data_IF_287885738867
#
_entry.id   IF_287885738867
#
_cell.length_a   1.000
_cell.length_b   1.000
_cell.length_c   1.000
_cell.angle_alpha   90.00
_cell.angle_beta   90.00
_cell.angle_gamma   90.00
#
_symmetry.space_group_name_H-M   'P 1'
#
loop_
_entity.id
_entity.type
_entity.pdbx_description
1 polymer ?
#
# COMPACT_ATOMS: atom_id res chain seq x y z
N UNK A 1 9.25 1.10 -10.11
CA UNK A 1 8.43 0.86 -9.39
C UNK A 1 8.81 -0.12 -7.70
N UNK A 2 9.14 1.24 -6.75
CA UNK A 2 9.55 0.80 -5.66
C UNK A 2 8.58 0.76 -4.65
N UNK A 3 8.11 -0.56 -4.18
CA UNK A 3 6.97 -1.30 -3.29
C UNK A 3 6.88 -2.60 -3.45
N UNK A 4 7.39 -3.55 -4.06
CA UNK A 4 7.09 -4.74 -4.31
C UNK A 4 8.34 -5.80 -4.77
N UNK A 5 8.95 -6.31 -3.68
CA UNK A 5 10.31 -7.10 -4.03
C UNK A 5 10.41 -8.32 -4.11
N UNK A 6 8.95 -8.80 -4.78
CA UNK A 6 8.45 -9.93 -4.71
C UNK A 6 7.63 -10.03 -5.35
N UNK A 7 6.92 -10.60 -6.78
CA UNK A 7 5.90 -10.82 -7.30
C UNK A 7 5.79 -12.08 -7.81
N UNK A 8 4.82 -12.54 -7.18
CA UNK A 8 3.77 -13.81 -7.10
C UNK A 8 3.00 -14.26 -8.35
N UNK A 9 3.17 -14.90 -9.32
CA UNK A 9 2.30 -15.16 -10.68
C UNK A 9 1.92 -16.67 -11.06
N UNK A 10 0.70 -16.34 -11.43
CA UNK A 10 0.10 -17.43 -11.25
C UNK A 10 -1.08 -17.49 -12.59
N UNK A 11 -1.79 -18.89 -13.28
CA UNK A 11 -2.41 -18.93 -14.07
C UNK A 11 -3.18 -20.00 -14.53
N UNK A 12 -4.05 -19.57 -15.29
CA UNK A 12 -5.68 -20.78 -15.55
C UNK A 12 -6.56 -20.64 -16.60
N UNK A 13 -6.69 -22.03 -17.19
CA UNK A 13 -8.05 -21.88 -18.37
C UNK A 13 -9.34 -21.56 -17.65
N UNK A 14 -9.44 -22.22 -16.49
CA UNK A 14 -10.65 -21.99 -15.82
C UNK A 14 -10.64 -21.32 -14.50
N UNK A 15 -11.62 -21.08 -13.67
CA UNK A 15 -11.49 -20.63 -12.23
C UNK A 15 -10.74 -21.48 -11.42
N UNK A 16 -11.35 -22.84 -11.53
CA UNK A 16 -10.94 -23.73 -10.53
C UNK A 16 -9.28 -24.33 -10.95
N UNK A 17 -8.93 -23.61 -12.06
CA UNK A 17 -7.00 -23.78 -12.52
C UNK A 17 -6.81 -22.40 -11.83
N UNK A 18 -6.95 -21.66 -12.10
CA UNK A 18 -6.64 -20.32 -11.76
C UNK A 18 -6.63 -20.10 -10.28
N UNK A 19 -7.54 -20.54 -9.43
CA UNK A 19 -8.12 -20.46 -7.83
C UNK A 19 -6.55 -21.99 -7.08
N UNK A 20 -6.44 -22.65 -8.08
CA UNK A 20 -5.30 -23.83 -7.63
C UNK A 20 -4.33 -23.15 -8.07
N UNK A 21 -3.95 -22.94 -8.84
CA UNK A 21 -2.64 -22.42 -9.47
C UNK A 21 -1.83 -20.97 -8.35
N UNK A 22 -3.27 -20.22 -7.70
CA UNK A 22 -2.83 -19.02 -7.13
C UNK A 22 -2.28 -19.93 -5.56
N UNK A 23 -2.68 -20.54 -4.99
CA UNK A 23 -2.64 -21.04 -4.02
C UNK A 23 -1.24 -22.04 -3.69
N UNK A 24 -1.03 -22.60 -4.97
CA UNK A 24 0.53 -23.17 -5.26
C UNK A 24 1.30 -22.08 -5.10
N UNK A 25 1.24 -20.86 -5.68
CA UNK A 25 2.14 -19.90 -6.26
C UNK A 25 2.55 -19.43 -4.45
N UNK A 26 1.43 -18.83 -4.40
CA UNK A 26 1.54 -18.13 -2.99
C UNK A 26 2.19 -18.90 -1.31
N UNK A 27 2.11 -20.62 -1.62
CA UNK A 27 2.67 -21.44 -1.18
C UNK A 27 3.93 -21.66 -1.18
N UNK A 28 4.30 -21.27 -2.22
CA UNK A 28 6.02 -21.52 -3.02
C UNK A 28 6.72 -20.34 -2.68
N UNK A 29 5.91 -19.14 -2.79
CA UNK A 29 6.58 -17.75 -2.23
C UNK A 29 6.87 -18.20 -0.74
N UNK A 30 6.00 -18.39 0.33
CA UNK A 30 6.35 -18.33 1.82
C UNK A 30 7.20 -19.45 1.84
N UNK A 31 6.99 -20.52 1.40
CA UNK A 31 8.25 -21.48 1.54
C UNK A 31 9.82 -21.00 1.12
N UNK A 32 9.83 -20.85 0.02
CA UNK A 32 10.68 -19.63 -0.23
C UNK A 32 11.07 -18.48 1.03
N UNK A 33 10.01 -17.68 1.51
CA UNK A 33 10.52 -16.80 2.73
C UNK A 33 11.13 -18.01 3.68
N UNK A 34 10.52 -18.60 4.03
CA UNK A 34 10.84 -19.90 5.30
C UNK A 34 12.86 -20.04 4.99
N UNK A 35 12.83 -20.65 3.60
CA UNK A 35 14.40 -21.20 4.00
C UNK A 35 15.80 -20.49 3.23
N UNK A 36 14.85 -19.14 2.99
CA UNK A 36 15.99 -17.77 2.75
C UNK A 36 15.77 -17.40 4.30
N UNK A 37 15.59 -17.60 5.47
CA UNK A 37 15.49 -17.22 6.38
C UNK A 37 14.59 -15.85 7.12
N UNK A 38 13.54 -15.20 5.48
CA UNK A 38 13.18 -14.09 5.23
C UNK A 38 11.61 -14.04 5.73
N UNK A 39 11.15 -12.49 6.82
CA UNK A 39 9.62 -12.57 6.28
C UNK A 39 9.32 -12.04 5.45
N UNK A 40 8.24 -12.98 4.96
CA UNK A 40 7.14 -12.91 3.60
C UNK A 40 6.65 -11.19 3.94
N UNK A 41 6.94 -10.58 2.68
CA UNK A 41 6.07 -9.42 2.66
C UNK A 41 5.15 -9.02 3.02
N UNK A 42 4.59 -7.79 3.85
CA UNK A 42 4.04 -7.75 5.15
C UNK A 42 2.83 -6.36 3.96
N UNK A 43 1.92 -6.53 3.45
CA UNK A 43 0.95 -5.60 3.20
C UNK A 43 0.86 -4.37 4.10
N UNK A 44 1.05 -3.01 3.46
CA UNK A 44 1.04 -1.90 4.51
C UNK A 44 -0.21 -2.20 5.45
N UNK A 45 -0.43 -1.52 6.42
CA UNK A 45 -1.30 -1.87 7.92
C UNK A 45 -2.67 -1.03 7.38
N UNK A 46 -2.56 0.31 6.84
CA UNK A 46 -3.31 1.17 6.49
C UNK A 46 -3.32 1.85 8.34
N UNK A 47 -3.06 1.59 9.23
CA UNK A 47 -2.52 2.71 10.23
C UNK A 47 -1.73 3.53 9.86
N UNK A 48 -1.99 5.04 10.33
CA UNK A 48 -1.35 5.88 10.20
C UNK A 48 -1.26 7.06 11.21
N UNK A 49 -0.62 6.82 12.03
CA UNK A 49 -1.05 7.29 13.43
C UNK A 49 0.37 8.76 13.55
N UNK A 50 -0.10 9.92 13.57
CA UNK A 50 0.65 11.23 13.56
C UNK A 50 0.90 11.95 15.09
N UNK A 51 1.78 12.79 15.11
CA UNK A 51 1.64 13.48 15.76
C UNK A 51 2.41 15.44 14.80
N UNK A 52 1.01 15.50 15.15
CA UNK A 52 0.64 17.35 14.31
C UNK A 52 0.92 18.38 15.30
N UNK A 53 1.19 19.36 14.45
CA UNK A 53 1.37 20.28 15.57
C UNK A 53 -0.30 20.78 15.48
N UNK A 54 -0.78 21.17 16.69
CA UNK A 54 -2.08 21.88 16.68
C UNK A 54 -2.92 22.46 15.89
N UNK A 55 -2.09 23.73 15.44
CA UNK A 55 -2.60 24.56 14.33
C UNK A 55 -2.35 24.15 12.83
N UNK A 56 -1.31 23.05 12.56
CA UNK A 56 -1.63 21.99 11.54
C UNK A 56 -2.70 21.51 12.16
N UNK A 57 -2.63 20.62 12.63
CA UNK A 57 -4.24 20.10 12.87
C UNK A 57 -5.61 20.42 12.57
N UNK A 58 -5.79 22.31 12.99
CA UNK A 58 -6.90 22.80 13.06
C UNK A 58 -6.96 23.47 11.06
N UNK A 59 -6.15 23.39 10.87
CA UNK A 59 -6.02 23.63 9.44
C UNK A 59 -6.36 22.37 8.87
N UNK A 60 -5.98 21.28 8.53
CA UNK A 60 -6.71 19.95 8.31
C UNK A 60 -7.94 19.76 8.77
N UNK A 61 -8.55 20.05 9.88
CA UNK A 61 -10.01 20.01 9.99
C UNK A 61 -10.63 20.96 9.52
N UNK A 62 -10.42 21.75 9.17
CA UNK A 62 -11.20 23.25 8.53
C UNK A 62 -11.44 22.55 6.46
N UNK A 63 -10.02 22.19 5.88
CA UNK A 63 -10.08 21.70 4.70
C UNK A 63 -10.71 20.63 4.65
N UNK A 64 -10.56 19.22 5.33
CA UNK A 64 -11.03 18.77 5.79
C UNK A 64 -13.27 18.78 5.47
N UNK A 65 -13.40 19.69 6.13
CA UNK A 65 -14.67 20.22 6.63
C UNK A 65 -15.51 20.93 5.22
N UNK A 66 -14.46 21.59 4.50
CA UNK A 66 -14.78 22.49 3.27
C UNK A 66 -14.85 21.43 2.18
N UNK A 67 -14.17 20.34 2.08
CA UNK A 67 -14.52 18.89 0.81
C UNK A 67 -15.42 18.06 1.75
N UNK A 68 -16.20 18.35 2.52
CA UNK A 68 -17.44 17.38 2.96
C UNK A 68 -16.87 16.13 3.01
N UNK A 69 -15.63 15.74 3.47
CA UNK A 69 -14.79 14.85 4.21
C UNK A 69 -14.24 14.97 5.52
N UNK A 70 -14.68 13.63 6.01
CA UNK A 70 -13.77 13.08 7.55
C UNK A 70 -12.10 13.54 7.42
N UNK A 71 -11.67 13.93 8.75
CA UNK A 71 -9.98 14.17 8.16
C UNK A 71 -9.25 13.21 7.43
N UNK A 72 -9.77 11.96 8.20
CA UNK A 72 -9.17 10.95 7.75
C UNK A 72 -8.77 10.81 6.12
N UNK A 73 -10.30 11.21 5.74
CA UNK A 73 -10.08 10.88 4.05
C UNK A 73 -9.28 11.90 3.33
N UNK A 74 -9.65 12.92 3.80
CA UNK A 74 -9.08 14.28 3.16
C UNK A 74 -7.69 14.33 3.52
N UNK A 75 -6.58 13.58 4.52
CA UNK A 75 -5.84 13.27 4.63
C UNK A 75 -5.32 12.32 3.93
N UNK A 76 -6.28 11.14 3.60
CA UNK A 76 -5.42 10.05 2.93
C UNK A 76 -5.47 10.22 1.34
N UNK A 77 -6.45 11.30 1.03
CA UNK A 77 -6.24 12.05 -0.75
C UNK A 77 -5.01 12.68 -0.69
N UNK A 78 -5.00 14.01 0.12
CA UNK A 78 -3.60 14.75 0.22
C UNK A 78 -2.34 13.66 0.47
N UNK A 79 -2.29 13.11 1.08
CA UNK A 79 -0.78 12.48 1.20
C UNK A 79 -0.51 11.43 -0.03
N UNK A 80 -1.74 10.53 -0.68
CA UNK A 80 -2.01 10.06 -1.70
C UNK A 80 -0.79 11.32 -2.96
N UNK A 81 -1.55 11.95 -3.42
CA UNK A 81 -1.08 12.92 -4.45
C UNK A 81 0.36 13.58 -4.42
N UNK A 82 0.75 13.99 -2.54
CA UNK A 82 1.66 14.36 -2.66
C UNK A 82 2.85 12.82 -3.03
N UNK A 83 2.46 11.36 -2.12
CA UNK A 83 2.96 10.72 -2.48
C UNK A 83 3.36 10.00 -3.66
N UNK A 84 2.63 10.36 -5.03
CA UNK A 84 2.42 10.26 -6.24
C UNK A 84 3.73 10.62 -7.17
N UNK A 85 3.26 12.23 -6.48
CA UNK A 85 4.47 13.37 -7.14
C UNK A 85 5.56 13.45 -6.39
N UNK A 86 5.66 12.91 -5.01
CA UNK A 86 7.35 12.68 -4.78
C UNK A 86 7.73 11.20 -5.55
N UNK A 87 7.02 10.27 -6.18
CA UNK A 87 7.67 9.22 -6.84
C UNK A 87 7.78 9.28 -8.29
N UNK A 88 7.27 10.34 -9.19
CA UNK A 88 6.87 10.46 -10.41
C UNK A 88 8.22 11.41 -10.56
N UNK A 89 8.41 12.40 -9.81
CA UNK A 89 9.65 13.39 -9.34
C UNK A 89 10.84 12.48 -9.58
N UNK A 90 11.05 11.90 -8.55
CA UNK A 90 11.91 11.15 -8.03
C UNK A 90 12.32 9.41 -9.14
N UNK A 91 11.86 9.63 -10.12
CA UNK A 91 11.78 8.82 -11.63
C UNK A 91 11.99 9.84 -12.27
N UNK A 92 12.40 10.86 -11.92
CA UNK A 92 13.01 11.73 -13.24
C UNK A 92 14.32 12.30 -13.09
N UNK A 93 14.97 11.65 -12.00
CA UNK A 93 16.43 12.20 -11.65
C UNK A 93 17.36 11.34 -11.23
#
# INVERSE_FOLDING_TARGET
MLGVDDRISFHGETVDELTRDFHAAVDHYLDDCARAGRAPQKPASGKFMLRIDPETHARIAIAAAMADESVNQWSEHVLERAAREALDNGAHA
#
